data_IF_574523816684
#
_entry.id   IF_574523816684
#
_cell.length_a   1.000
_cell.length_b   1.000
_cell.length_c   1.000
_cell.angle_alpha   90.00
_cell.angle_beta   90.00
_cell.angle_gamma   90.00
#
_symmetry.space_group_name_H-M   'P 1'
#
loop_
_entity.id
_entity.type
_entity.pdbx_description
1 polymer ?
#
# COMPACT_ATOMS: atom_id res chain seq x y z
N UNK A 1 14.13 3.13 9.42
CA UNK A 1 13.77 2.09 9.25
C UNK A 1 13.14 1.86 8.19
N UNK A 2 13.60 0.61 8.05
CA UNK A 2 12.49 -0.35 6.64
C UNK A 2 10.96 0.27 6.66
N UNK A 3 10.44 0.32 7.32
CA UNK A 3 9.02 0.24 7.29
C UNK A 3 8.45 1.24 6.02
N UNK A 4 9.33 2.18 6.67
CA UNK A 4 8.78 3.55 6.21
C UNK A 4 9.19 4.47 5.34
N UNK A 5 10.45 3.56 5.14
CA UNK A 5 11.07 3.72 3.31
C UNK A 5 10.39 2.74 2.60
N UNK A 6 9.94 2.31 3.01
CA UNK A 6 9.01 1.01 1.88
C UNK A 6 8.17 2.44 0.64
N UNK A 7 7.66 3.33 1.98
CA UNK A 7 6.65 4.24 1.44
C UNK A 7 7.36 4.93 0.02
N UNK A 8 9.10 5.55 0.40
CA UNK A 8 9.63 6.07 -0.21
C UNK A 8 10.30 5.51 -1.96
N UNK A 9 10.16 3.92 -1.35
CA UNK A 9 11.31 3.29 -1.77
C UNK A 9 10.89 3.13 -3.77
N UNK A 10 9.90 3.55 -4.15
CA UNK A 10 9.29 3.27 -5.48
C UNK A 10 8.66 4.81 -5.93
N UNK A 11 8.83 5.49 -5.43
CA UNK A 11 8.74 6.86 -5.68
C UNK A 11 9.01 7.49 -6.55
N UNK A 12 9.10 7.55 -8.03
CA UNK A 12 9.55 8.56 -8.92
C UNK A 12 9.63 9.99 -8.31
N UNK A 13 10.64 10.52 -8.97
CA UNK A 13 10.52 12.09 -8.84
C UNK A 13 9.51 13.13 -9.43
N UNK A 14 8.82 12.18 -10.18
CA UNK A 14 7.69 12.99 -10.74
C UNK A 14 6.32 13.04 -9.77
N UNK A 15 6.52 11.42 -8.81
CA UNK A 15 5.33 11.30 -7.83
C UNK A 15 4.46 10.44 -9.04
N UNK A 16 4.76 10.02 -9.96
CA UNK A 16 3.87 9.04 -10.76
C UNK A 16 4.02 7.89 -10.73
N UNK A 17 4.89 6.75 -10.36
CA UNK A 17 5.02 6.10 -9.88
C UNK A 17 5.45 6.26 -8.06
N UNK A 18 4.62 4.65 -7.19
CA UNK A 18 4.62 4.86 -6.19
C UNK A 18 4.03 3.33 -5.82
N UNK A 19 5.53 2.64 -4.97
CA UNK A 19 5.09 1.48 -3.58
C UNK A 19 4.68 1.59 -2.66
N UNK A 20 3.95 1.59 -2.39
CA UNK A 20 3.31 1.22 -0.61
C UNK A 20 3.35 0.49 -0.47
N UNK A 21 4.30 -0.12 1.00
CA UNK A 21 3.38 -1.40 1.61
C UNK A 21 3.03 -1.36 3.09
N UNK A 22 2.11 -2.18 3.24
CA UNK A 22 1.38 -2.00 4.65
C UNK A 22 1.13 -3.42 4.83
N UNK A 23 0.57 -3.10 6.35
CA UNK A 23 0.52 -4.88 7.22
C UNK A 23 -1.29 -4.98 7.18
N UNK A 24 -2.15 -5.85 6.67
CA UNK A 24 -3.25 -6.40 6.76
C UNK A 24 -3.13 -7.60 7.37
N UNK A 25 -4.48 -7.61 7.93
CA UNK A 25 -4.71 -8.86 8.51
C UNK A 25 -4.95 -9.83 7.30
N UNK A 26 -4.71 -11.01 7.59
CA UNK A 26 -5.01 -12.06 6.52
C UNK A 26 -6.35 -12.63 6.63
N UNK A 27 -7.24 -12.09 6.02
CA UNK A 27 -8.83 -12.22 6.21
C UNK A 27 -9.22 -11.87 4.61
N UNK A 28 -9.89 -13.11 4.18
CA UNK A 28 -10.83 -12.88 3.24
C UNK A 28 -11.25 -11.17 2.97
N UNK A 29 -11.34 -10.46 2.04
CA UNK A 29 -11.91 -9.07 1.21
C UNK A 29 -11.10 -8.28 1.99
N UNK A 30 -9.81 -8.38 2.80
CA UNK A 30 -8.53 -7.46 3.00
C UNK A 30 -8.06 -6.38 1.55
N UNK A 31 -7.90 -7.81 0.97
CA UNK A 31 -7.08 -7.12 -0.16
C UNK A 31 -7.72 -6.14 -0.99
N UNK A 32 -9.33 -6.87 -1.14
CA UNK A 32 -10.23 -6.33 -2.14
C UNK A 32 -10.25 -4.63 -1.27
N UNK A 33 -10.68 -4.52 0.01
CA UNK A 33 -11.26 -3.71 0.15
C UNK A 33 -9.88 -2.62 0.03
N UNK A 34 -8.41 -2.60 0.10
CA UNK A 34 -7.73 -2.08 -0.28
C UNK A 34 -8.13 -1.62 -2.10
N UNK A 35 -7.65 -2.35 -2.59
CA UNK A 35 -8.18 -2.28 -4.13
C UNK A 35 -9.32 -1.25 -4.60
N UNK A 36 -10.35 -0.87 -3.23
CA UNK A 36 -11.33 -0.24 -3.32
C UNK A 36 -10.90 1.40 -3.71
N UNK A 37 -10.45 1.48 -2.29
CA UNK A 37 -9.76 2.41 -1.50
C UNK A 37 -8.88 3.26 -2.60
N UNK A 38 -7.84 2.69 -3.37
CA UNK A 38 -6.94 2.89 -4.67
C UNK A 38 -7.60 3.12 -5.81
N UNK A 39 -8.80 2.63 -5.77
CA UNK A 39 -9.65 3.04 -7.37
C UNK A 39 -10.81 4.25 -7.01
N UNK A 40 -10.91 4.38 -5.73
CA UNK A 40 -11.71 5.12 -5.74
C UNK A 40 -10.94 6.59 -5.50
N UNK A 41 -9.18 6.79 -5.49
CA UNK A 41 -8.40 8.32 -5.07
C UNK A 41 -7.75 7.86 -6.37
N UNK A 42 -8.62 7.08 -7.67
CA UNK A 42 -7.74 7.49 -8.83
C UNK A 42 -6.61 6.81 -9.07
N UNK A 43 -5.98 5.70 -8.06
CA UNK A 43 -4.91 5.75 -8.71
C UNK A 43 -5.03 4.00 -9.89
N UNK A 44 -4.02 3.66 -10.35
CA UNK A 44 -4.08 2.49 -11.40
C UNK A 44 -3.05 1.59 -10.53
N UNK A 45 -3.63 0.38 -10.62
CA UNK A 45 -2.89 -0.44 -9.75
C UNK A 45 -1.77 -1.02 -10.79
N UNK A 46 -0.35 -1.29 -10.46
CA UNK A 46 0.37 -1.49 -11.55
C UNK A 46 0.70 -3.43 -11.26
N UNK A 47 0.51 -3.16 -10.04
CA UNK A 47 1.68 -4.87 -9.31
C UNK A 47 0.73 -4.79 -7.75
N UNK A 48 0.83 -6.03 -7.67
CA UNK A 48 0.63 -6.66 -6.13
C UNK A 48 1.18 -7.76 -5.81
N UNK A 49 2.02 -7.56 -4.74
CA UNK A 49 2.81 -8.61 -4.08
C UNK A 49 2.40 -8.63 -2.76
N UNK A 50 2.01 -9.80 -2.33
CA UNK A 50 1.09 -10.20 -1.61
C UNK A 50 2.20 -11.29 -0.13
N UNK A 51 3.13 -11.39 0.70
CA UNK A 51 3.70 -12.05 1.64
C UNK A 51 3.02 -11.98 3.06
N UNK A 52 2.69 -13.60 3.21
CA UNK A 52 2.46 -14.26 4.26
C UNK A 52 3.57 -14.71 5.66
N UNK A 53 3.63 -14.07 6.45
CA UNK A 53 4.08 -15.01 7.70
C UNK A 53 5.36 -15.02 7.77
N UNK A 54 5.85 -13.74 7.02
CA UNK A 54 7.35 -13.44 7.12
C UNK A 54 8.27 -13.31 7.81
N UNK A 55 8.15 -12.88 8.69
CA UNK A 55 8.89 -12.89 9.52
C UNK A 55 7.87 -13.98 11.21
N UNK A 56 7.35 -14.43 10.77
CA UNK A 56 6.30 -15.67 11.93
C UNK A 56 6.34 -14.55 13.19
N UNK A 57 6.31 -13.39 13.24
CA UNK A 57 5.67 -12.55 14.00
C UNK A 57 4.46 -12.62 14.42
N UNK A 58 3.15 -12.44 13.65
CA UNK A 58 1.89 -12.78 13.68
C UNK A 58 1.64 -13.72 12.72
N UNK A 59 1.00 -14.91 12.63
CA UNK A 59 0.57 -15.92 11.66
C UNK A 59 -0.58 -15.62 10.92
N UNK A 60 -1.51 -14.51 11.17
CA UNK A 60 -2.64 -13.77 10.68
C UNK A 60 -2.10 -12.65 10.02
N UNK A 61 -0.86 -12.48 9.85
CA UNK A 61 -0.79 -11.02 9.22
C UNK A 61 -0.09 -11.27 8.36
N UNK A 62 -0.27 -10.04 7.29
CA UNK A 62 0.78 -10.38 5.56
C UNK A 62 1.21 -8.76 5.35
N UNK A 63 1.86 -8.49 4.76
CA UNK A 63 2.74 -7.75 3.68
C UNK A 63 1.90 -7.33 2.41
N UNK A 64 1.76 -6.33 2.47
CA UNK A 64 1.22 -6.08 1.41
C UNK A 64 1.96 -5.31 0.35
N UNK A 65 2.47 -5.20 -0.82
CA UNK A 65 2.95 -4.38 -1.62
C UNK A 65 2.72 -4.49 -2.63
N UNK A 66 2.07 -2.89 -3.01
CA UNK A 66 1.25 -2.14 -3.83
C UNK A 66 2.07 -1.38 -4.84
N UNK A 67 2.10 -1.44 -6.22
CA UNK A 67 3.00 -0.63 -7.41
C UNK A 67 1.60 -0.03 -7.79
N UNK A 68 2.10 1.65 -8.11
CA UNK A 68 0.83 2.34 -8.04
C UNK A 68 1.01 3.67 -9.08
N UNK A 69 0.62 3.68 -10.41
CA UNK A 69 0.73 4.79 -10.97
C UNK A 69 -0.16 5.80 -10.65
N UNK A 70 0.61 7.31 -10.16
CA UNK A 70 -0.14 8.20 -9.67
C UNK A 70 -0.02 9.34 -10.56
N UNK A 71 -0.81 10.79 -10.30
CA UNK A 71 -0.43 11.47 -11.17
C UNK A 71 0.75 12.66 -10.38
N UNK A 72 0.80 13.17 -8.97
CA UNK A 72 1.65 13.39 -8.40
C UNK A 72 1.89 13.13 -7.13
N UNK A 73 2.98 14.38 -6.59
CA UNK A 73 3.23 13.84 -5.34
C UNK A 73 2.05 14.13 -4.18
N UNK A 74 0.69 15.04 -4.51
CA UNK A 74 -0.19 15.32 -3.75
C UNK A 74 -0.97 14.01 -4.26
N UNK A 75 -1.65 13.46 -4.66
CA UNK A 75 -1.90 12.10 -5.25
C UNK A 75 -1.26 11.65 -4.46
N UNK A 76 -0.36 10.93 -4.41
CA UNK A 76 0.30 10.20 -3.49
C UNK A 76 -0.05 10.20 -1.69
N UNK A 77 -0.01 11.06 -1.58
CA UNK A 77 -0.45 11.61 -0.14
C UNK A 77 -1.81 11.64 -0.01
N UNK A 78 -2.57 12.14 -0.54
CA UNK A 78 -3.98 11.43 -0.43
C UNK A 78 -4.11 10.19 -0.26
N UNK A 79 -3.77 10.13 -1.09
CA UNK A 79 -3.90 7.92 -1.41
C UNK A 79 -3.67 7.18 0.49
N UNK A 80 -2.37 7.68 0.50
CA UNK A 80 -1.77 7.35 1.88
C UNK A 80 -2.67 7.96 2.81
N UNK A 81 -3.31 9.15 3.02
CA UNK A 81 -3.91 9.95 4.00
C UNK A 81 -5.23 8.72 3.66
N UNK A 82 -5.48 8.49 2.86
CA UNK A 82 -7.13 7.87 2.57
C UNK A 82 -7.09 6.05 3.36
N UNK A 83 -5.79 5.49 2.81
CA UNK A 83 -5.79 3.97 3.52
C UNK A 83 -5.53 4.21 5.16
N UNK A 84 -4.84 5.30 5.69
CA UNK A 84 -4.99 5.41 6.92
C UNK A 84 -6.68 5.67 7.66
N UNK A 85 -7.30 6.68 7.18
CA UNK A 85 -8.44 6.67 7.55
C UNK A 85 -9.29 5.34 7.25
N UNK A 86 -8.90 4.57 6.36
CA UNK A 86 -9.81 3.01 6.71
C UNK A 86 -9.06 1.63 7.68
N UNK A 87 -7.99 2.36 8.54
CA UNK A 87 -7.50 1.55 8.99
C UNK A 87 -6.61 0.83 8.78
N UNK A 88 -5.69 0.93 7.67
CA UNK A 88 -4.74 0.11 6.99
C UNK A 88 -3.35 1.35 7.62
N UNK A 89 -2.38 0.11 8.06
CA UNK A 89 -1.29 0.63 8.55
C UNK A 89 -0.19 0.53 7.31
N UNK A 90 0.46 1.92 7.07
CA UNK A 90 1.32 1.80 6.43
C UNK A 90 2.83 1.56 6.65
N UNK A 91 3.55 0.88 6.33
CA UNK A 91 5.16 0.65 6.59
C UNK A 91 6.22 1.21 6.08
#
# INVERSE_FOLDING_TARGET
NILNRVINRGLDKDGRICTLAMELDDKPGQLLEVIEVLASLGANVLSVHHERGVYGQNINACELHVRLETRNHEHVEAIKEGLQKKGFKLK
#
